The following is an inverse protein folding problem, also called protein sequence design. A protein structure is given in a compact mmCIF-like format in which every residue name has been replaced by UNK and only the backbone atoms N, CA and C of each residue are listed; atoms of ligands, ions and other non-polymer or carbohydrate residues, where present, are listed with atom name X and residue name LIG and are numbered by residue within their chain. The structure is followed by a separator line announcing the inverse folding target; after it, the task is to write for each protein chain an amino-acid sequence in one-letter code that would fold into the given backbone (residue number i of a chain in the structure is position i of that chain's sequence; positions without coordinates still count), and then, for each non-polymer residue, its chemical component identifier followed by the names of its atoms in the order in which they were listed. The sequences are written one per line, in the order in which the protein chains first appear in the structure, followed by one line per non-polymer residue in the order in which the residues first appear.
data_IF_025616174583
#
_entry.id   IF_025616174583
#
_cell.length_a   1.000
_cell.length_b   1.000
_cell.length_c   1.000
_cell.angle_alpha   90.00
_cell.angle_beta   90.00
_cell.angle_gamma   90.00
#
_symmetry.space_group_name_H-M   'P 1'
#
loop_
_entity.id
_entity.type
_entity.pdbx_description
1 polymer ?
#
# COMPACT_ATOMS: atom_id res chain seq x y z
N UNK A 1 -8.95 41.33 -30.81
CA UNK A 1 -8.90 41.19 -29.12
C UNK A 1 -7.91 39.90 -29.75
N UNK A 2 -6.84 40.71 -28.51
CA UNK A 2 -5.31 39.70 -28.26
C UNK A 2 -5.56 38.43 -27.97
N UNK A 3 -5.13 37.82 -28.19
CA UNK A 3 -5.46 36.18 -27.63
C UNK A 3 -4.07 35.99 -27.00
N UNK A 4 -3.11 36.45 -27.18
CA UNK A 4 -2.03 36.69 -26.12
C UNK A 4 -1.77 36.61 -25.27
N UNK A 5 -3.20 37.19 -24.25
CA UNK A 5 -3.26 37.24 -22.86
C UNK A 5 -3.82 36.01 -22.14
N UNK A 6 -4.37 35.19 -22.98
CA UNK A 6 -4.93 34.07 -22.51
C UNK A 6 -3.89 33.10 -22.35
N UNK A 7 -3.09 32.81 -22.70
CA UNK A 7 -2.15 32.10 -22.48
C UNK A 7 -1.67 31.31 -21.26
N UNK A 8 -1.17 32.83 -20.15
CA UNK A 8 -0.89 32.68 -18.81
C UNK A 8 -1.76 32.30 -18.44
N UNK A 9 -2.88 32.68 -18.39
CA UNK A 9 -4.08 32.18 -17.27
C UNK A 9 -4.92 30.84 -17.76
N UNK A 10 -4.31 30.29 -18.97
CA UNK A 10 -4.77 29.06 -19.12
C UNK A 10 -3.91 28.15 -18.76
N UNK A 11 -2.84 27.87 -18.67
CA UNK A 11 -0.94 27.48 -18.06
C UNK A 11 -1.61 27.67 -16.68
N UNK A 12 -1.90 28.39 -15.97
CA UNK A 12 -2.26 28.37 -14.59
C UNK A 12 -3.34 27.52 -14.00
N UNK A 13 -4.01 26.91 -14.49
CA UNK A 13 -5.39 26.01 -14.52
C UNK A 13 -5.04 24.84 -14.68
N UNK A 14 -3.63 24.50 -15.74
CA UNK A 14 -3.40 23.20 -15.55
C UNK A 14 -2.32 22.66 -14.86
N UNK A 15 -2.15 23.47 -13.59
CA UNK A 15 -1.06 23.36 -12.59
C UNK A 15 -1.79 22.79 -11.26
N UNK A 16 -3.27 23.41 -11.49
CA UNK A 16 -3.89 22.52 -10.04
C UNK A 16 -4.09 21.38 -10.10
N UNK A 17 -3.57 20.21 -10.48
CA UNK A 17 -3.95 18.97 -10.28
C UNK A 17 -2.77 18.08 -9.62
N UNK A 18 -1.30 18.71 -9.09
CA UNK A 18 -0.84 17.57 -8.68
C UNK A 18 -1.21 16.96 -7.35
N UNK A 19 -2.09 15.74 -7.41
CA UNK A 19 -2.17 14.90 -6.05
C UNK A 19 -0.83 14.41 -5.26
N UNK A 20 -0.56 15.00 -4.29
CA UNK A 20 0.65 14.24 -3.54
C UNK A 20 -0.20 13.51 -2.81
N UNK A 21 0.52 11.64 -2.66
CA UNK A 21 0.22 10.56 -2.13
C UNK A 21 0.23 11.39 -1.03
N UNK A 22 -1.01 10.37 0.22
CA UNK A 22 -0.80 10.53 1.40
C UNK A 22 -0.90 9.27 2.18
N UNK A 23 -0.12 9.01 3.22
CA UNK A 23 0.08 8.07 3.84
C UNK A 23 0.76 6.54 3.45
N UNK A 24 0.73 5.87 3.78
CA UNK A 24 1.40 4.88 3.35
C UNK A 24 0.49 4.20 1.53
N UNK A 25 1.57 4.33 0.87
CA UNK A 25 1.01 3.79 -0.82
C UNK A 25 0.49 2.80 -0.76
N UNK A 26 -0.53 2.39 -1.39
CA UNK A 26 -1.45 0.64 -1.55
C UNK A 26 -0.42 0.09 -2.71
N UNK A 27 -0.34 -1.52 -1.90
CA UNK A 27 0.97 -1.72 -3.38
C UNK A 27 0.25 -3.52 -3.49
N UNK A 28 -0.12 -3.50 -4.29
CA UNK A 28 -0.58 -4.80 -4.55
C UNK A 28 0.20 -6.51 -3.68
N UNK A 29 1.83 -5.91 -3.57
CA UNK A 29 2.94 -7.00 -3.14
C UNK A 29 2.73 -7.42 -1.85
N UNK A 30 1.88 -6.55 -1.35
CA UNK A 30 1.22 -6.13 0.16
C UNK A 30 0.30 -7.53 0.40
N UNK A 31 -0.46 -7.90 -0.37
CA UNK A 31 -1.18 -8.70 -0.11
C UNK A 31 -0.20 -10.43 0.02
N UNK A 32 0.94 -10.41 -0.60
CA UNK A 32 1.75 -11.48 -0.49
C UNK A 32 2.01 -11.90 0.78
N UNK A 33 2.60 -10.68 0.99
CA UNK A 33 3.91 -10.84 2.15
C UNK A 33 3.49 -9.40 3.73
N UNK A 34 2.58 -8.72 2.70
CA UNK A 34 2.16 -7.97 4.86
C UNK A 34 1.23 -7.49 4.68
N UNK A 35 -0.29 -8.29 4.51
CA UNK A 35 -1.73 -8.21 4.47
C UNK A 35 -2.15 -6.88 5.39
N UNK A 36 -1.70 -6.68 6.46
CA UNK A 36 -2.07 -6.50 7.86
C UNK A 36 -1.93 -4.82 7.15
N UNK A 37 -1.17 -4.32 6.59
CA UNK A 37 -0.55 -3.07 5.90
C UNK A 37 -1.43 -2.51 5.42
N UNK A 38 -2.39 -3.38 4.45
CA UNK A 38 -3.50 -3.12 3.67
C UNK A 38 -4.93 -2.86 4.36
N UNK A 39 -5.06 -4.05 4.72
CA UNK A 39 -5.89 -4.14 6.24
C UNK A 39 -6.02 -4.44 7.67
N UNK A 40 -6.18 -3.14 8.15
CA UNK A 40 -6.65 -3.25 9.75
C UNK A 40 -6.96 -4.68 10.76
N UNK A 41 -8.01 -5.18 9.77
CA UNK A 41 -9.08 -6.53 10.17
C UNK A 41 -7.98 -7.46 10.10
N UNK A 42 -7.15 -7.22 9.86
CA UNK A 42 -6.08 -8.67 9.73
C UNK A 42 -5.14 -8.86 10.60
N UNK A 43 -4.73 -7.61 11.33
CA UNK A 43 -4.21 -7.62 12.86
C UNK A 43 -4.08 -9.00 13.74
N UNK A 44 -3.13 -10.08 13.81
CA UNK A 44 -3.52 -11.11 14.63
C UNK A 44 -4.43 -12.04 13.56
N UNK A 45 -4.86 -12.12 12.78
CA UNK A 45 -5.74 -13.01 11.52
C UNK A 45 -5.13 -14.10 11.94
N UNK A 46 -3.98 -14.25 11.75
CA UNK A 46 -2.65 -15.11 10.84
C UNK A 46 -2.75 -16.43 12.30
N UNK A 47 -2.01 -17.42 11.55
CA UNK A 47 -1.63 -18.87 12.65
C UNK A 47 -0.43 -18.08 13.49
N UNK A 48 0.44 -17.30 13.51
CA UNK A 48 1.47 -16.62 14.06
C UNK A 48 1.42 -15.25 13.99
N UNK A 49 1.91 -14.87 15.04
CA UNK A 49 2.57 -13.14 15.36
C UNK A 49 3.29 -12.98 14.24
N UNK A 50 3.38 -11.66 13.76
CA UNK A 50 4.18 -11.68 12.43
C UNK A 50 4.37 -10.41 13.01
N UNK A 51 6.18 -10.12 12.44
CA UNK A 51 6.92 -8.56 12.39
C UNK A 51 7.07 -8.60 10.61
N UNK A 52 6.87 -7.33 10.03
CA UNK A 52 6.87 -6.92 8.75
C UNK A 52 8.25 -5.75 8.65
N UNK A 53 9.46 -6.13 7.67
CA UNK A 53 10.35 -5.00 7.37
C UNK A 53 10.34 -4.47 5.56
N UNK A 54 9.44 -4.09 5.78
CA UNK A 54 10.08 -3.32 4.10
C UNK A 54 10.52 -2.34 3.89
N UNK A 55 11.46 -2.11 2.80
CA UNK A 55 12.66 -1.06 2.60
C UNK A 55 12.02 -1.43 0.64
N UNK A 56 11.42 0.00 0.66
CA UNK A 56 10.89 0.59 -1.18
C UNK A 56 11.80 1.84 -1.69
N UNK A 57 12.42 1.43 -2.72
CA UNK A 57 13.31 2.27 -3.34
C UNK A 57 12.90 2.59 -4.90
N UNK A 58 12.61 3.85 -5.41
CA UNK A 58 12.82 4.75 -6.59
C UNK A 58 14.33 4.68 -7.10
N UNK A 59 14.41 4.88 -8.75
CA UNK A 59 15.57 5.31 -9.21
C UNK A 59 17.00 5.41 -7.74
N UNK A 60 17.88 4.76 -8.35
CA UNK A 60 19.50 4.42 -7.54
C UNK A 60 19.74 5.85 -7.35
N UNK A 61 20.05 6.92 -8.82
CA UNK A 61 20.66 7.29 -9.48
C UNK A 61 20.49 8.73 -8.90
N UNK A 62 19.46 8.83 -7.64
CA UNK A 62 18.78 10.54 -7.61
C UNK A 62 18.82 10.59 -5.94
N UNK A 63 19.88 11.63 -5.53
CA UNK A 63 19.52 11.58 -4.09
C UNK A 63 18.39 11.83 -3.47
N UNK A 64 17.10 12.41 -4.12
CA UNK A 64 16.26 12.66 -3.36
C UNK A 64 14.95 11.48 -3.94
N UNK A 65 15.48 10.04 -4.66
CA UNK A 65 14.23 9.46 -4.95
C UNK A 65 13.40 9.03 -3.93
N UNK A 66 12.54 8.47 -4.06
CA UNK A 66 11.02 8.08 -3.80
C UNK A 66 11.10 6.86 -2.41
N UNK A 67 11.28 6.92 -1.51
CA UNK A 67 11.89 5.87 -0.53
C UNK A 67 10.80 5.57 0.51
N UNK A 68 10.14 4.48 0.66
CA UNK A 68 9.33 4.19 1.61
C UNK A 68 10.05 2.83 2.18
N UNK A 69 10.29 3.31 3.90
CA UNK A 69 10.25 1.96 4.48
C UNK A 69 9.16 1.95 5.85
N UNK A 70 8.71 1.03 5.72
CA UNK A 70 7.61 0.06 6.76
C UNK A 70 8.38 -0.63 7.83
N UNK A 71 7.59 -0.73 9.51
CA UNK A 71 7.74 -2.12 10.11
C UNK A 71 6.37 -2.18 10.30
N UNK A 72 6.16 -3.08 10.50
CA UNK A 72 4.50 -3.75 10.86
C UNK A 72 4.77 -4.59 11.58
N UNK A 73 4.23 -4.95 12.73
CA UNK A 73 3.72 -6.57 13.92
C UNK A 73 2.23 -6.24 14.34
N UNK A 74 1.75 -7.53 13.89
CA UNK A 74 0.66 -7.73 14.52
C UNK A 74 0.60 -9.49 15.29
N UNK A 75 -0.03 -9.38 16.64
CA UNK A 75 -0.81 -10.39 17.18
C UNK A 75 -1.83 -10.84 17.90
N UNK A 76 -1.99 -11.92 17.63
CA UNK A 76 -3.14 -12.05 18.76
C UNK A 76 -2.79 -12.26 20.49
N UNK A 77 -3.86 -11.42 20.36
CA UNK A 77 -3.49 -11.19 21.94
C UNK A 77 -4.39 -12.47 23.05
N UNK A 78 -5.60 -12.61 22.27
CA UNK A 78 -6.32 -13.77 22.83
C UNK A 78 -7.05 -14.24 21.32
N UNK A 79 -8.34 -15.29 21.69
CA UNK A 79 -9.01 -16.12 20.93
C UNK A 79 -9.70 -15.31 19.19
N UNK A 80 -10.53 -13.61 20.02
CA UNK A 80 -11.14 -13.04 19.24
C UNK A 80 -10.13 -11.62 19.18
N UNK A 81 -9.31 -11.69 19.76
CA UNK A 81 -8.88 -9.77 19.60
C UNK A 81 -7.14 -10.26 19.33
N UNK A 82 -6.94 -9.11 18.29
CA UNK A 82 -5.85 -9.18 17.44
C UNK A 82 -5.72 -7.52 17.78
N UNK A 83 -3.74 -7.35 17.87
CA UNK A 83 -3.96 -5.61 17.88
C UNK A 83 -2.04 -6.02 17.10
N UNK A 84 -2.14 -4.65 16.69
CA UNK A 84 -1.01 -4.38 15.64
C UNK A 84 -0.05 -3.11 16.32
N UNK A 85 0.37 -2.33 15.27
CA UNK A 85 1.36 -1.55 15.53
C UNK A 85 2.37 -1.35 14.21
N UNK A 86 1.93 -0.15 13.33
CA UNK A 86 2.85 0.51 11.54
C UNK A 86 3.73 1.42 12.24
N UNK A 87 4.98 1.48 11.60
CA UNK A 87 5.63 2.73 11.36
C UNK A 87 6.06 2.70 10.44
N UNK A 88 6.23 3.58 9.80
CA UNK A 88 6.80 3.68 8.44
C UNK A 88 7.66 5.57 8.29
N UNK A 89 7.72 5.66 7.43
CA UNK A 89 9.01 6.29 6.66
C UNK A 89 9.00 6.55 5.29
N UNK A 90 8.14 7.55 4.63
CA UNK A 90 7.79 8.03 3.50
C UNK A 90 8.19 9.27 2.57
N UNK A 91 9.15 8.84 1.65
CA UNK A 91 9.99 10.48 1.63
C UNK A 91 9.99 10.13 0.19
N UNK A 92 9.36 11.05 -0.95
CA UNK A 92 9.58 11.65 -2.13
C UNK A 92 10.08 13.31 -2.49
N UNK A 93 11.15 12.96 -3.00
CA UNK A 93 11.84 14.62 -3.07
C UNK A 93 12.17 14.86 -2.07
N UNK A 94 11.50 16.39 -1.65
CA UNK A 94 11.70 17.25 -0.50
C UNK A 94 10.88 17.10 0.62
N UNK A 95 9.32 16.13 -0.03
CA UNK A 95 8.49 15.92 0.82
C UNK A 95 8.85 14.66 1.84
N UNK A 96 8.56 14.51 2.70
CA UNK A 96 8.48 13.63 3.50
C UNK A 96 7.24 13.17 4.67
N UNK A 97 7.18 12.16 5.30
CA UNK A 97 5.81 11.97 5.48
C UNK A 97 6.49 10.51 6.90
N UNK A 98 6.47 11.13 7.80
CA UNK A 98 6.85 9.36 9.00
C UNK A 98 5.54 9.32 10.12
N UNK A 99 5.55 8.40 10.48
CA UNK A 99 4.28 7.69 11.04
C UNK A 99 3.79 6.81 12.05
N UNK A 100 2.93 6.68 12.69
CA UNK A 100 2.39 5.38 12.81
C UNK A 100 1.55 5.23 13.17
N UNK A 101 0.80 3.99 13.45
CA UNK A 101 -0.69 3.54 13.76
C UNK A 101 -0.63 2.47 14.37
N UNK A 102 -1.41 2.52 15.60
CA UNK A 102 -1.72 1.39 16.34
C UNK A 102 -3.32 0.57 16.25
N UNK A 103 -2.90 -0.85 15.95
CA UNK A 103 -4.88 -1.13 15.43
C UNK A 103 -4.82 -2.33 16.49
N UNK A 104 -6.63 -2.11 16.73
CA UNK A 104 -7.01 -3.21 17.51
C UNK A 104 -7.86 -4.18 16.06
N UNK A 105 -8.08 -5.36 16.18
CA UNK A 105 -9.27 -6.37 15.52
C UNK A 105 -9.97 -7.11 16.19
N UNK A 106 -11.11 -7.40 15.80
CA UNK A 106 -11.68 -8.28 16.65
C UNK A 106 -12.30 -9.38 15.41
N UNK A 107 -12.31 -10.62 15.91
CA UNK A 107 -12.31 -11.92 15.06
C UNK A 107 -13.96 -12.71 15.67
N UNK A 108 -14.65 -12.60 14.57
CA UNK A 108 -15.89 -13.40 14.75
C UNK A 108 -15.68 -14.99 14.01
N UNK A 109 -15.84 -16.04 14.81
CA UNK A 109 -15.45 -17.25 14.27
C UNK A 109 -17.22 -18.17 14.20
N UNK A 110 -16.87 -18.32 13.26
CA UNK A 110 -18.51 -18.83 12.66
C UNK A 110 -18.41 -20.76 12.32
N UNK A 111 -17.04 -21.34 12.23
CA UNK A 111 -17.00 -22.75 12.72
C UNK A 111 -17.21 -23.31 13.69
N UNK A 112 -17.44 -24.57 13.83
CA UNK A 112 -18.16 -25.71 15.07
C UNK A 112 -16.45 -25.78 15.52
N UNK A 113 -15.37 -25.59 15.07
CA UNK A 113 -14.44 -26.42 15.26
C UNK A 113 -13.00 -25.47 15.05
N UNK A 114 -12.19 -25.46 15.88
CA UNK A 114 -11.21 -24.50 16.13
C UNK A 114 -9.94 -24.55 14.87
N UNK A 115 -10.27 -24.85 14.03
CA UNK A 115 -9.06 -25.20 12.41
C UNK A 115 -10.02 -25.64 11.61
N UNK A 116 -11.19 -25.34 11.35
CA UNK A 116 -11.63 -24.67 10.18
C UNK A 116 -11.88 -23.31 9.92
N UNK A 117 -11.34 -22.63 9.42
CA UNK A 117 -11.33 -21.27 8.95
C UNK A 117 -12.73 -20.45 8.21
N UNK A 118 -13.21 -20.25 9.15
CA UNK A 118 -14.42 -19.37 8.99
C UNK A 118 -15.31 -18.36 9.82
N UNK A 119 -13.82 -16.93 9.36
CA UNK A 119 -13.79 -16.10 10.22
C UNK A 119 -14.18 -14.23 9.58
N UNK A 120 -14.63 -13.57 10.16
CA UNK A 120 -14.89 -12.08 9.74
C UNK A 120 -14.69 -11.34 10.75
N UNK A 121 -13.56 -10.76 10.41
CA UNK A 121 -12.81 -9.98 11.22
C UNK A 121 -13.10 -8.16 11.50
N UNK A 122 -12.90 -7.62 11.88
CA UNK A 122 -13.79 -6.37 12.02
C UNK A 122 -12.20 -5.31 12.70
N UNK A 123 -11.33 -4.38 12.33
CA UNK A 123 -10.25 -3.77 12.44
C UNK A 123 -10.41 -2.27 12.70
N UNK A 124 -9.63 -1.61 13.26
CA UNK A 124 -9.94 -0.40 13.64
C UNK A 124 -7.90 -0.12 13.99
N UNK A 125 -7.57 1.02 13.09
CA UNK A 125 -6.44 1.47 13.00
C UNK A 125 -6.14 2.93 13.35
N UNK A 126 -5.52 3.69 14.28
CA UNK A 126 -5.73 5.16 15.17
C UNK A 126 -4.22 5.37 14.94
N UNK A 127 -3.96 6.47 13.81
CA UNK A 127 -2.51 6.75 13.60
C UNK A 127 -2.05 9.06 14.15
N UNK A 128 -0.35 8.50 14.35
CA UNK A 128 -0.06 9.79 13.84
C UNK A 128 0.68 10.29 12.48
N UNK A 129 0.85 11.01 12.19
CA UNK A 129 1.10 11.29 11.22
C UNK A 129 1.77 12.80 10.92
N UNK A 130 3.46 12.66 10.91
CA UNK A 130 4.01 14.13 10.85
C UNK A 130 4.17 14.08 9.16
N UNK A 131 3.76 15.73 8.48
CA UNK A 131 4.12 15.36 7.00
C UNK A 131 5.25 16.89 6.95
N UNK A 132 6.31 16.87 6.44
CA UNK A 132 7.39 17.98 6.45
C UNK A 132 7.81 18.14 4.64
N UNK A 133 8.10 19.44 4.32
CA UNK A 133 8.09 19.90 3.17
C UNK A 133 9.84 20.27 3.73
N UNK A 134 10.76 20.17 3.13
CA UNK A 134 12.13 20.64 3.12
C UNK A 134 12.43 21.75 2.05
N UNK A 135 12.06 23.08 2.20
CA UNK A 135 12.39 24.14 1.63
C UNK A 135 14.13 24.84 1.18
N UNK A 136 14.94 23.85 2.68
CA UNK A 136 16.51 24.42 2.64
C UNK A 136 17.34 24.60 1.52
N UNK A 137 16.58 23.62 0.43
CA UNK A 137 17.46 23.35 -0.63
C UNK A 137 17.49 24.27 -1.89
N UNK A 138 16.43 25.18 -1.73
CA UNK A 138 15.54 25.97 -2.84
C UNK A 138 16.36 26.85 -3.26
N UNK A 139 16.30 27.39 -4.11
CA UNK A 139 17.16 28.19 -4.91
C UNK A 139 16.90 29.42 -4.76
N UNK A 140 17.30 30.72 -3.63
CA UNK A 140 16.81 31.77 -3.14
C UNK A 140 16.54 32.86 -3.79
N UNK A 141 17.24 32.85 -5.09
CA UNK A 141 18.06 34.04 -6.24
C UNK A 141 16.52 33.77 -6.78
N UNK A 142 15.25 32.70 -7.09
CA UNK A 142 14.12 32.80 -7.56
C UNK A 142 13.53 33.26 -6.56
N UNK A 143 13.10 34.24 -6.78
CA UNK A 143 11.92 34.75 -5.13
C UNK A 143 10.61 34.49 -5.78
N UNK A 144 10.43 33.16 -4.43
CA UNK A 144 8.70 32.90 -4.89
C UNK A 144 7.95 33.22 -3.60
N UNK A 145 6.89 33.83 -3.24
CA UNK A 145 6.43 34.39 -1.82
C UNK A 145 6.28 33.33 -1.22
N UNK A 146 6.13 32.31 -1.79
CA UNK A 146 5.19 31.05 -0.82
C UNK A 146 6.20 30.49 -0.06
N UNK A 147 7.56 30.21 -0.82
CA UNK A 147 9.14 29.66 -0.43
C UNK A 147 9.37 30.35 1.11
N UNK A 148 9.51 29.43 2.19
CA UNK A 148 9.63 30.23 3.07
C UNK A 148 11.90 29.97 3.65
N UNK A 149 11.83 29.05 2.81
CA UNK A 149 13.74 28.77 3.08
C UNK A 149 13.79 27.68 4.24
N UNK A 150 12.66 27.23 4.74
CA UNK A 150 12.73 26.80 5.88
C UNK A 150 12.09 25.14 5.93
N UNK A 151 12.16 24.51 7.12
CA UNK A 151 11.83 22.79 7.18
C UNK A 151 10.19 23.56 7.56
N UNK A 152 9.12 23.18 6.48
CA UNK A 152 7.84 23.44 7.25
C UNK A 152 7.34 21.59 7.82
N UNK A 153 6.74 21.92 8.77
CA UNK A 153 6.12 20.49 9.13
C UNK A 153 4.88 20.58 9.58
N UNK A 154 3.72 19.65 9.76
CA UNK A 154 2.72 19.51 10.84
C UNK A 154 2.58 18.06 10.79
N UNK A 155 1.76 18.07 11.76
CA UNK A 155 0.91 16.59 12.21
C UNK A 155 -0.32 16.78 12.56
N UNK A 156 -1.03 15.53 12.34
CA UNK A 156 -2.53 15.13 12.23
C UNK A 156 -2.78 13.89 12.30
N UNK A 157 -3.99 13.59 13.21
CA UNK A 157 -4.20 12.29 13.29
C UNK A 157 -5.10 11.67 12.23
N UNK A 158 -4.59 10.52 12.27
CA UNK A 158 -5.66 9.29 11.12
C UNK A 158 -6.56 8.02 11.93
N UNK A 159 -7.16 7.64 10.99
CA UNK A 159 -8.03 6.62 11.55
C UNK A 159 -8.73 6.09 9.89
N UNK A 160 -8.23 4.65 10.40
CA UNK A 160 -8.40 3.57 9.10
C UNK A 160 -9.59 2.33 9.59
N UNK A 161 -10.38 2.25 8.82
CA UNK A 161 -11.43 1.31 9.33
C UNK A 161 -11.38 -0.25 8.53
N UNK A 162 -11.40 -1.81 8.83
CA UNK A 162 -11.58 -2.69 7.68
C UNK A 162 -12.48 -4.02 8.34
N UNK A 163 -12.64 -4.30 7.30
CA UNK A 163 -13.54 -5.92 7.65
C UNK A 163 -13.14 -6.88 6.42
N UNK A 164 -12.98 -8.18 6.94
CA UNK A 164 -12.37 -9.29 6.75
C UNK A 164 -13.11 -10.08 6.82
N UNK A 165 -13.44 -11.30 5.63
CA UNK A 165 -14.29 -12.17 5.66
C UNK A 165 -13.23 -13.72 4.71
N UNK A 166 -13.11 -14.66 5.67
CA UNK A 166 -11.78 -15.95 5.69
C UNK A 166 -12.64 -16.89 5.48
N UNK A 167 -12.83 -17.62 5.07
CA UNK A 167 -13.42 -18.59 4.69
C UNK A 167 -12.98 -19.82 3.90
N UNK A 168 -12.39 -20.97 4.11
CA UNK A 168 -11.50 -21.57 4.06
C UNK A 168 -10.58 -21.11 3.03
N UNK A 169 -10.52 -21.41 1.55
CA UNK A 169 -9.20 -21.07 1.10
C UNK A 169 -9.86 -19.55 0.14
N UNK A 170 -11.29 -18.89 0.58
CA UNK A 170 -11.38 -18.02 -0.06
C UNK A 170 -10.97 -16.78 1.02
N UNK A 171 -10.86 -15.78 0.45
CA UNK A 171 -10.75 -14.27 1.00
C UNK A 171 -11.74 -13.32 0.57
N UNK A 172 -11.93 -12.51 1.36
CA UNK A 172 -12.20 -10.58 0.91
C UNK A 172 -12.37 -9.98 2.43
N UNK A 173 -11.53 -8.38 1.77
CA UNK A 173 -11.35 -7.74 2.43
C UNK A 173 -11.51 -6.06 2.20
N UNK A 174 -12.42 -5.62 2.74
CA UNK A 174 -12.31 -4.17 2.62
C UNK A 174 -11.96 -2.82 3.58
N UNK A 175 -11.95 -2.15 2.87
CA UNK A 175 -11.04 -1.00 3.82
C UNK A 175 -11.08 0.72 3.53
N UNK A 176 -11.50 1.39 5.00
CA UNK A 176 -11.67 2.75 4.20
C UNK A 176 -10.29 3.41 4.99
N UNK A 177 -9.21 3.80 4.42
CA UNK A 177 -8.54 4.22 5.43
C UNK A 177 -8.60 5.71 4.82
N UNK A 178 -8.14 6.51 5.69
CA UNK A 178 -8.13 8.21 5.97
C UNK A 178 -9.32 8.39 6.58
N UNK A 179 -10.63 7.71 7.28
CA UNK A 179 -11.77 7.82 7.37
C UNK A 179 -11.97 9.42 7.97
N UNK A 180 -11.50 9.81 8.64
CA UNK A 180 -11.32 11.07 8.96
C UNK A 180 -10.27 12.25 7.98
N UNK A 181 -11.14 13.15 7.77
CA UNK A 181 -11.01 13.80 6.64
C UNK A 181 -10.25 15.29 7.69
N UNK A 182 -9.42 15.61 7.21
CA UNK A 182 -7.86 16.53 7.50
C UNK A 182 -7.63 17.26 6.60
N UNK A 183 -7.10 18.73 6.73
CA UNK A 183 -6.38 19.33 6.38
C UNK A 183 -4.61 19.08 7.04
N UNK A 184 -3.65 18.68 6.11
CA UNK A 184 -2.22 18.48 6.62
C UNK A 184 -1.75 19.82 7.18
N UNK A 185 -1.97 21.03 7.27
CA UNK A 185 -1.31 22.16 8.17
C UNK A 185 0.36 22.64 7.13
N UNK A 186 0.17 21.94 6.14
CA UNK A 186 1.82 22.48 5.62
C UNK A 186 1.46 24.18 4.74
N UNK A 187 0.46 24.11 3.96
CA UNK A 187 0.21 25.13 3.09
C UNK A 187 -1.28 25.79 3.65
N UNK A 188 -1.66 26.97 3.11
CA UNK A 188 -2.96 27.45 3.03
C UNK A 188 -4.34 26.19 2.08
N UNK A 189 -5.09 26.50 3.06
CA UNK A 189 -6.30 25.54 2.57
C UNK A 189 -6.78 25.57 0.94
N UNK A 190 -6.03 27.08 0.47
CA UNK A 190 -6.41 27.48 -1.07
C UNK A 190 -5.45 26.33 -1.92
N UNK A 191 -4.34 25.56 -1.65
CA UNK A 191 -3.45 25.30 -2.12
C UNK A 191 -2.72 23.70 -1.61
N UNK A 192 -3.69 23.19 -0.22
CA UNK A 192 -3.02 21.89 0.20
C UNK A 192 -4.72 21.26 -0.34
N UNK A 193 -4.97 19.87 -0.35
CA UNK A 193 -5.53 18.96 -0.60
C UNK A 193 -5.54 18.43 1.46
N UNK A 194 -6.58 18.39 1.99
CA UNK A 194 -6.80 17.51 2.85
C UNK A 194 -6.60 15.91 2.44
N UNK A 195 -6.24 15.31 3.24
CA UNK A 195 -5.89 13.76 3.21
C UNK A 195 -7.37 12.92 2.83
N UNK A 196 -7.29 12.28 1.67
CA UNK A 196 -8.52 11.67 1.29
C UNK A 196 -8.50 10.23 1.38
N UNK A 197 -9.71 9.91 1.55
CA UNK A 197 -10.43 8.75 1.93
C UNK A 197 -10.29 7.72 0.71
N UNK A 198 -9.86 6.98 1.45
CA UNK A 198 -9.23 5.57 -0.10
C UNK A 198 -10.38 4.29 0.40
N UNK A 199 -11.02 3.80 -0.62
CA UNK A 199 -11.34 2.57 -0.53
C UNK A 199 -10.87 1.56 -1.03
N UNK A 200 -10.66 0.52 -0.46
CA UNK A 200 -10.04 -0.68 -0.62
C UNK A 200 -10.55 -1.54 -0.49
N UNK A 201 -10.80 -2.66 -1.84
CA UNK A 201 -11.34 -3.94 -1.83
C UNK A 201 -9.96 -4.95 -2.71
N UNK A 202 -9.97 -6.16 -1.92
CA UNK A 202 -9.67 -7.27 -2.32
C UNK A 202 -9.79 -8.81 -2.19
N UNK A 203 -10.04 -9.12 -3.17
CA UNK A 203 -10.59 -10.67 -3.23
C UNK A 203 -9.40 -11.84 -3.70
N UNK A 204 -9.21 -13.01 -2.75
CA UNK A 204 -8.17 -14.21 -3.46
C UNK A 204 -9.02 -15.57 -3.21
N UNK A 205 -8.70 -16.00 -4.16
CA UNK A 205 -9.00 -17.80 -3.66
C UNK A 205 -7.80 -18.45 -3.91
N UNK A 206 -7.17 -19.14 -3.37
CA UNK A 206 -6.42 -19.86 -3.34
C UNK A 206 -6.53 -21.83 -3.41
N UNK A 207 -5.84 -22.47 -4.36
CA UNK A 207 -6.39 -24.09 -4.55
C UNK A 207 -4.62 -24.19 -4.71
N UNK A 208 -5.04 -25.72 -4.96
CA UNK A 208 -3.56 -26.54 -4.85
C UNK A 208 -4.29 -27.84 -4.52
N UNK A 209 -3.47 -28.88 -4.73
CA UNK A 209 -3.15 -30.55 -4.32
C UNK A 209 -1.85 -30.58 -3.47
N UNK A 210 -2.30 -31.73 -2.48
CA UNK A 210 -1.36 -31.99 -1.57
C UNK A 210 -0.30 -32.95 -2.21
N UNK A 211 -0.71 -33.67 -3.09
CA UNK A 211 0.00 -34.21 -3.84
C UNK A 211 1.24 -33.82 -4.74
N UNK A 212 1.26 -32.57 -5.35
CA UNK A 212 2.04 -31.51 -6.08
C UNK A 212 2.92 -30.59 -5.23
N UNK A 213 2.79 -30.73 -4.08
CA UNK A 213 3.03 -29.23 -3.37
C UNK A 213 3.10 -28.26 -3.70
N UNK A 214 2.48 -27.80 -4.67
CA UNK A 214 1.94 -26.50 -5.58
C UNK A 214 0.51 -26.15 -5.41
N UNK A 215 0.62 -24.85 -4.51
CA UNK A 215 -0.48 -24.05 -4.24
C UNK A 215 -0.36 -22.31 -5.17
N UNK A 216 -1.91 -22.44 -5.77
CA UNK A 216 -1.93 -21.38 -6.83
C UNK A 216 -3.06 -20.34 -5.83
N UNK A 217 -2.88 -18.55 -6.24
CA UNK A 217 -3.76 -18.04 -5.73
C UNK A 217 -3.46 -16.75 -6.63
N UNK A 218 -4.65 -16.72 -7.09
CA UNK A 218 -5.35 -15.85 -7.96
C UNK A 218 -5.74 -14.67 -7.13
N UNK A 219 -5.60 -13.20 -7.60
CA UNK A 219 -6.07 -12.50 -6.17
C UNK A 219 -6.22 -11.39 -7.27
N UNK A 220 -7.34 -10.07 -6.37
CA UNK A 220 -7.60 -9.10 -7.32
C UNK A 220 -7.69 -7.76 -6.08
N UNK A 221 -6.87 -6.53 -6.18
CA UNK A 221 -7.22 -5.70 -5.23
C UNK A 221 -7.91 -4.39 -6.11
N UNK A 222 -8.67 -3.57 -5.85
CA UNK A 222 -9.57 -2.52 -6.35
C UNK A 222 -9.20 -1.55 -4.91
N UNK A 223 -8.87 -0.19 -5.99
CA UNK A 223 -8.78 0.88 -5.03
C UNK A 223 -9.44 1.99 -5.45
N UNK A 224 -10.50 3.08 -4.97
CA UNK A 224 -11.03 4.10 -5.17
C UNK A 224 -10.66 5.24 -4.14
N UNK A 225 -10.31 6.64 -4.84
CA UNK A 225 -10.07 7.77 -4.05
C UNK A 225 -10.67 8.50 -4.39
N UNK A 226 -11.74 9.18 -2.72
CA UNK A 226 -12.89 9.70 -2.88
C UNK A 226 -13.09 10.96 -3.84
N UNK A 227 -12.51 11.91 -3.17
CA UNK A 227 -12.33 12.96 -4.11
C UNK A 227 -11.68 13.31 -5.70
N UNK A 228 -10.91 12.80 -6.16
CA UNK A 228 -10.04 12.80 -7.11
C UNK A 228 -10.59 11.90 -7.76
N UNK A 229 -11.31 10.81 -7.61
CA UNK A 229 -12.28 9.81 -8.05
C UNK A 229 -11.25 8.54 -9.11
N UNK A 230 -9.79 8.62 -8.55
CA UNK A 230 -8.80 8.00 -8.89
C UNK A 230 -8.95 6.46 -8.62
N UNK A 231 -9.00 5.68 -9.96
CA UNK A 231 -9.09 4.36 -9.70
C UNK A 231 -7.88 3.38 -10.18
N UNK A 232 -7.53 2.32 -9.76
CA UNK A 232 -7.17 1.22 -10.15
C UNK A 232 -7.56 0.29 -9.67
N UNK A 233 -6.95 -1.15 -10.67
CA UNK A 233 -7.20 -2.34 -10.41
C UNK A 233 -6.35 -3.30 -10.65
N UNK A 234 -6.16 -4.02 -9.60
CA UNK A 234 -4.25 -5.24 -9.68
C UNK A 234 -5.07 -6.42 -9.75
N UNK A 235 -4.53 -7.24 -11.01
CA UNK A 235 -4.99 -8.27 -11.18
C UNK A 235 -3.73 -8.86 -10.65
N UNK A 236 -3.36 -9.99 -9.85
CA UNK A 236 -2.16 -10.87 -9.07
C UNK A 236 -2.67 -12.26 -9.33
N UNK A 237 -1.55 -13.08 -9.45
CA UNK A 237 -1.42 -14.51 -9.77
C UNK A 237 -0.21 -14.88 -8.80
N UNK A 238 -0.38 -15.90 -7.82
CA UNK A 238 0.58 -16.29 -7.14
C UNK A 238 0.61 -18.05 -7.27
N UNK A 239 1.75 -18.12 -7.16
CA UNK A 239 2.13 -19.91 -7.22
C UNK A 239 3.08 -19.96 -5.42
N UNK A 240 2.77 -21.20 -5.08
CA UNK A 240 3.75 -21.48 -4.32
C UNK A 240 4.25 -23.02 -4.65
N UNK A 241 5.30 -22.85 -3.58
CA UNK A 241 5.65 -24.62 -4.50
C UNK A 241 6.38 -25.06 -2.81
N UNK A 242 6.05 -26.00 -2.05
CA UNK A 242 6.50 -26.45 -0.78
C UNK A 242 7.67 -27.30 -1.02
N UNK A 243 8.44 -27.60 -0.53
CA UNK A 243 10.24 -27.67 -0.86
C UNK A 243 10.46 -28.52 0.99
N UNK A 244 11.34 -29.29 0.95
CA UNK A 244 12.04 -29.85 2.49
C UNK A 244 12.60 -28.58 3.21
N UNK A 245 13.28 -27.74 3.10
CA UNK A 245 13.25 -26.55 3.50
C UNK A 245 12.57 -25.48 4.25
N UNK A 246 11.68 -25.48 3.23
CA UNK A 246 10.10 -24.55 3.36
C UNK A 246 9.58 -24.21 2.08
N UNK A 247 9.10 -23.14 1.87
CA UNK A 247 8.09 -22.65 0.95
C UNK A 247 8.70 -21.70 -0.28
N UNK A 248 8.87 -21.77 -1.84
CA UNK A 248 9.13 -21.09 -2.23
C UNK A 248 8.15 -20.77 -3.02
N UNK A 249 7.91 -19.15 -3.53
CA UNK A 249 7.05 -18.44 -3.98
C UNK A 249 7.31 -17.60 -5.07
N UNK A 250 6.37 -17.08 -5.99
CA UNK A 250 6.20 -16.47 -7.07
C UNK A 250 4.97 -15.62 -7.28
N UNK A 251 5.19 -13.97 -7.84
CA UNK A 251 4.22 -13.64 -7.98
C UNK A 251 3.65 -12.52 -9.08
N UNK A 252 2.97 -12.70 -10.30
CA UNK A 252 2.99 -11.60 -11.41
C UNK A 252 1.73 -10.70 -10.72
N UNK A 253 1.78 -8.82 -10.55
CA UNK A 253 0.63 -8.43 -10.75
C UNK A 253 0.46 -7.41 -11.57
N UNK A 254 -0.16 -7.08 -12.18
CA UNK A 254 -0.86 -6.67 -13.52
C UNK A 254 -1.32 -5.31 -12.64
N UNK A 255 -0.96 -3.78 -12.85
CA UNK A 255 -1.89 -2.41 -12.43
C UNK A 255 -2.32 -1.86 -13.00
N UNK A 256 -3.37 -1.21 -13.34
CA UNK A 256 -4.10 -0.70 -13.85
C UNK A 256 -5.28 0.63 -13.33
N UNK A 257 -4.50 1.87 -13.59
CA UNK A 257 -5.64 2.89 -13.16
C UNK A 257 -6.68 3.65 -14.51
N UNK A 258 -7.71 3.67 -13.87
CA UNK A 258 -8.85 3.79 -15.12
C UNK A 258 -8.97 5.35 -15.13
N UNK A 259 -8.40 6.22 -14.79
CA UNK A 259 -7.95 7.63 -14.65
C UNK A 259 -6.41 7.93 -15.14
N UNK A 260 -6.37 8.55 -16.18
CA UNK A 260 -5.50 9.20 -17.12
C UNK A 260 -5.07 10.63 -16.93
N UNK A 261 -3.99 10.93 -16.81
CA UNK A 261 -2.98 12.89 -16.58
C UNK A 261 -3.47 12.86 -18.46
N UNK A 262 -4.28 13.81 -18.91
CA UNK A 262 -4.31 14.15 -20.03
C UNK A 262 -2.61 14.84 -20.46
N UNK A 263 -2.30 14.25 -21.43
CA UNK A 263 -0.48 15.07 -22.12
C UNK A 263 -1.16 15.61 -23.58
N UNK A 264 -0.57 16.54 -24.28
CA UNK A 264 -0.61 17.02 -25.40
C UNK A 264 0.27 15.87 -26.39
N UNK A 265 0.10 15.09 -27.06
CA UNK A 265 0.69 14.48 -28.16
C UNK A 265 1.08 15.26 -29.23
N UNK A 266 2.14 16.18 -29.68
CA UNK A 266 1.71 17.21 -31.08
C UNK A 266 0.39 18.28 -30.94
N UNK A 267 -0.67 17.73 -32.03
CA UNK A 267 -2.12 18.56 -32.03
C UNK A 267 -3.42 17.42 -31.45
N UNK A 268 -3.02 15.96 -30.62
CA UNK A 268 -4.30 15.56 -30.41
C UNK A 268 -3.57 15.65 -28.85
N UNK A 269 -5.19 15.72 -27.73
CA UNK A 269 -4.93 15.16 -26.48
C UNK A 269 -4.84 13.57 -26.12
N UNK A 270 -4.08 13.19 -25.33
CA UNK A 270 -3.77 11.76 -25.17
C UNK A 270 -3.88 11.40 -23.71
N UNK A 271 -4.38 10.16 -23.04
CA UNK A 271 -4.55 10.04 -22.14
C UNK A 271 -3.53 9.28 -21.77
N UNK A 272 -2.55 9.77 -20.61
CA UNK A 272 -1.68 8.09 -20.02
C UNK A 272 -2.38 7.95 -18.65
N UNK A 273 -2.25 6.34 -19.17
CA UNK A 273 -2.82 5.86 -17.49
C UNK A 273 -1.47 4.98 -17.02
N UNK A 274 -1.41 4.81 -15.50
CA UNK A 274 -0.59 4.31 -15.37
C UNK A 274 -0.87 3.18 -15.20
N UNK A 275 0.23 2.12 -15.61
CA UNK A 275 0.37 0.70 -15.85
C UNK A 275 1.58 0.25 -15.45
N UNK A 276 1.35 -1.03 -14.63
CA UNK A 276 2.99 -1.45 -13.97
C UNK A 276 2.28 -3.16 -14.20
N UNK A 277 3.82 -3.11 -14.39
CA UNK A 277 4.15 -5.19 -13.84
C UNK A 277 4.69 -5.10 -12.94
N UNK A 278 4.42 -6.26 -12.08
CA UNK A 278 5.27 -6.37 -10.69
C UNK A 278 5.52 -7.84 -10.06
N UNK A 279 6.54 -8.26 -10.99
CA UNK A 279 7.15 -9.72 -10.70
C UNK A 279 7.50 -9.60 -9.16
N UNK A 280 7.40 -10.87 -8.47
CA UNK A 280 7.64 -10.90 -7.07
C UNK A 280 8.27 -12.39 -6.54
N UNK A 281 9.08 -12.58 -5.83
CA UNK A 281 9.72 -13.64 -5.21
C UNK A 281 10.23 -13.66 -4.24
N UNK A 282 9.77 -14.79 -3.54
CA UNK A 282 10.12 -15.01 -1.50
C UNK A 282 10.04 -16.26 -1.77
N UNK A 283 10.84 -16.54 -0.71
CA UNK A 283 10.83 -18.11 0.67
C UNK A 283 10.77 -17.37 1.63
N UNK A 284 9.82 -18.82 2.45
CA UNK A 284 9.46 -18.78 3.58
C UNK A 284 10.43 -19.87 4.17
N UNK A 285 11.30 -19.82 5.52
CA UNK A 285 12.36 -20.41 5.83
C UNK A 285 12.16 -20.60 7.20
N UNK A 286 11.29 -21.59 7.67
CA UNK A 286 11.35 -21.61 8.96
C UNK A 286 10.25 -20.43 9.53
N UNK A 287 11.04 -19.64 10.70
CA UNK A 287 9.98 -18.44 11.26
C UNK A 287 10.71 -16.99 10.04
N UNK A 288 11.31 -17.06 9.04
CA UNK A 288 11.54 -16.36 7.94
C UNK A 288 11.12 -16.24 7.00
N UNK A 289 10.74 -14.87 6.27
CA UNK A 289 9.95 -14.60 5.25
C UNK A 289 11.26 -13.59 4.79
N UNK A 290 11.33 -13.66 3.17
CA UNK A 290 12.02 -12.97 2.44
C UNK A 290 11.57 -12.72 0.94
N UNK A 291 11.50 -11.38 0.98
CA UNK A 291 11.28 -11.56 -0.84
C UNK A 291 11.26 -10.25 -1.26
N UNK A 292 11.51 -10.23 -2.53
CA UNK A 292 11.91 -9.41 -3.16
C UNK A 292 11.07 -9.12 -4.19
N UNK A 293 10.71 -7.79 -4.98
CA UNK A 293 9.41 -6.99 -5.55
C UNK A 293 10.32 -6.33 -6.53
N UNK A 294 9.75 -6.22 -8.11
CA UNK A 294 10.37 -5.44 -8.69
C UNK A 294 8.78 -4.27 -9.23
N UNK A 295 8.96 -3.26 -9.85
CA UNK A 295 7.62 -2.47 -10.33
C UNK A 295 8.29 -2.11 -11.84
N UNK A 296 7.83 -2.20 -12.65
CA UNK A 296 8.05 -1.84 -13.81
C UNK A 296 7.03 -1.44 -14.62
N UNK A 297 7.02 -0.05 -14.92
CA UNK A 297 5.83 0.87 -15.62
C UNK A 297 5.87 0.65 -17.00
N UNK A 298 4.89 0.21 -17.68
CA UNK A 298 4.63 0.12 -18.85
C UNK A 298 3.13 1.54 -19.31
N UNK A 299 3.32 1.36 -20.95
CA UNK A 299 2.84 2.65 -21.49
C UNK A 299 3.46 3.42 -21.98
N UNK A 300 2.51 4.98 -22.86
CA UNK A 300 3.68 5.81 -23.58
C UNK A 300 4.58 6.50 -22.67
N UNK A 301 4.34 7.18 -21.62
CA UNK A 301 5.49 7.55 -20.99
C UNK A 301 6.79 6.26 -20.17
N UNK A 302 7.44 6.14 -20.48
CA UNK A 302 8.66 5.48 -19.80
C UNK A 302 9.83 6.28 -19.20
N UNK A 303 10.36 6.09 -18.06
CA UNK A 303 11.15 6.43 -17.41
C UNK A 303 12.25 5.48 -17.39
N UNK A 304 13.28 5.93 -17.78
CA UNK A 304 14.79 5.18 -18.66
C UNK A 304 14.98 4.29 -16.95
N UNK A 305 15.14 4.88 -16.17
CA UNK A 305 15.66 4.34 -14.72
C UNK A 305 14.42 3.80 -14.08
N UNK A 306 13.27 3.63 -14.41
CA UNK A 306 12.07 3.76 -13.98
C UNK A 306 11.90 2.19 -13.51
N UNK A 307 11.45 1.92 -11.86
CA UNK A 307 11.01 1.07 -11.71
C UNK A 307 11.31 0.94 -10.22
N UNK A 308 10.11 -0.02 -9.36
CA UNK A 308 10.56 0.56 -7.89
C UNK A 308 11.11 -0.89 -7.40
N UNK A 309 11.89 -1.15 -6.66
CA UNK A 309 12.37 -1.99 -5.92
C UNK A 309 12.03 -2.26 -4.65
N UNK A 310 11.86 -3.35 -4.28
CA UNK A 310 11.36 -3.47 -2.48
C UNK A 310 12.17 -4.73 -2.32
N UNK A 311 12.53 -4.90 -0.66
CA UNK A 311 12.82 -5.97 -0.50
C UNK A 311 11.61 -5.59 0.99
N UNK A 312 11.02 -7.36 1.57
CA UNK A 312 10.80 -7.61 2.73
C UNK A 312 11.33 -8.60 3.15
N UNK A 313 11.46 -8.37 4.73
CA UNK A 313 11.89 -9.04 5.69
C UNK A 313 10.85 -9.30 6.78
N UNK A 314 10.27 -10.77 6.94
CA UNK A 314 9.82 -11.35 7.70
C UNK A 314 10.09 -12.48 8.62
N UNK A 315 9.30 -12.37 10.24
CA UNK A 315 9.92 -13.05 10.93
C UNK A 315 8.74 -13.34 11.86
N UNK A 316 8.50 -14.79 11.58
CA UNK A 316 6.53 -15.19 12.13
C UNK A 316 6.73 -15.75 13.63
N UNK A 317 5.95 -15.94 14.89
CA UNK A 317 6.71 -16.55 16.02
C UNK A 317 5.37 -16.60 16.61
N UNK A 318 5.62 -17.11 17.83
CA UNK A 318 4.32 -17.39 18.58
C UNK A 318 2.63 -17.79 17.92
N UNK A 319 3.25 -19.49 16.92
CA UNK A 319 2.17 -20.28 16.47
C UNK A 319 0.86 -20.57 17.68
N UNK A 320 -0.38 -20.56 16.69
CA UNK A 320 -1.47 -20.48 17.58
C UNK A 320 -1.19 -22.59 17.91
N UNK A 321 -2.58 -22.86 18.84
CA UNK A 321 -1.89 -23.77 19.29
C UNK A 321 -2.77 -25.25 18.47
N UNK A 322 -4.09 -24.46 17.91
CA UNK A 322 -4.65 -24.97 16.88
C UNK A 322 -4.53 -23.64 15.89
N UNK A 323 -3.73 -24.48 14.88
CA UNK A 323 -3.76 -23.81 13.75
C UNK A 323 -4.83 -24.06 12.41
N UNK A 324 -5.03 -22.93 12.00
CA UNK A 324 -6.26 -23.59 10.50
C UNK A 324 -5.99 -24.10 9.96
N UNK A 325 -7.02 -24.77 9.14
CA UNK A 325 -6.66 -26.45 8.58
C UNK A 325 -7.24 -25.62 6.92
N UNK A 326 -6.45 -24.94 6.33
CA UNK A 326 -6.15 -24.00 5.05
C UNK A 326 -5.20 -23.90 3.79
N UNK A 327 -5.48 -23.72 2.73
CA UNK A 327 -4.55 -23.21 2.31
C UNK A 327 -4.03 -21.92 2.06
N UNK A 328 -4.61 -20.80 2.63
CA UNK A 328 -4.31 -19.70 2.32
C UNK A 328 -3.01 -19.21 3.02
N UNK A 329 -2.16 -18.75 1.95
CA UNK A 329 -0.88 -18.17 2.78
C UNK A 329 -0.39 -17.17 3.69
N UNK A 330 -2.26 -16.23 3.67
CA UNK A 330 -2.02 -14.92 4.03
C UNK A 330 -2.65 -15.55 5.80
N UNK A 331 -2.68 -16.32 5.86
CA UNK A 331 -3.52 -17.11 7.54
C UNK A 331 -2.26 -17.65 7.75
N UNK A 332 -1.75 -19.00 7.23
CA UNK A 332 -0.64 -19.80 7.55
C UNK A 332 0.67 -19.67 7.44
#
# INVERSE_FOLDING_TARGET
MNFKRLSPLLALLICGMMNAQEGIPVYSDYLSDNLYLLHPSMAGAANSNQVRLTARQQWFDQNEAPNLQTLAFNARIADQSGIGAILFNDQNGYHSQTGGYLTYAHHIMFSRTPVDLNQLSFGLSVGLVQSSLDETNFDLNDFDPVIAGIIQSSSYFNVDVGASYNFLDFSAHFTVKNLIFRNRGLFTEEFESANQRRYIFSTAYTFGTAYSGWTFEPSTLFQLTERTGEKFIDLNFKAYKELDFGTLWGALSYRRSFDGAEFLDGVEIGDQKLQLITPVVGVNWGQWLFAYTYSYQIGTVRFDTGGFHQITLGFDFGKRREEYDCNCPAIN
#
